data_IF_843919727532
#
_entry.id   IF_843919727532
#
_cell.length_a   1.000
_cell.length_b   1.000
_cell.length_c   1.000
_cell.angle_alpha   90.00
_cell.angle_beta   90.00
_cell.angle_gamma   90.00
#
_symmetry.space_group_name_H-M   'P 1'
#
loop_
_entity.id
_entity.type
_entity.pdbx_description
1 polymer ?
#
# COMPACT_ATOMS: atom_id res chain seq x y z
N UNK A 1 15.88 -0.75 -12.20
CA UNK A 1 16.17 -0.92 -10.68
C UNK A 1 16.37 0.28 -9.68
N UNK A 2 16.84 0.09 -8.86
CA UNK A 2 17.15 1.31 -8.00
C UNK A 2 18.49 1.49 -7.48
N UNK A 3 19.18 0.75 -8.01
CA UNK A 3 21.30 0.61 -7.78
C UNK A 3 21.88 1.53 -7.82
N UNK A 4 21.32 2.32 -8.67
CA UNK A 4 22.15 3.90 -8.89
C UNK A 4 21.60 5.24 -8.56
N UNK A 5 20.41 5.11 -7.75
CA UNK A 5 20.34 6.14 -6.85
C UNK A 5 20.59 6.04 -5.39
N UNK A 6 20.41 7.28 -5.19
CA UNK A 6 20.93 7.48 -3.34
C UNK A 6 19.72 7.17 -2.55
N UNK A 7 19.75 7.19 -1.48
CA UNK A 7 18.79 6.35 -0.63
C UNK A 7 17.42 7.28 -0.39
N UNK A 8 17.66 9.09 -0.44
CA UNK A 8 16.86 9.76 -0.53
C UNK A 8 15.94 9.86 -1.78
N UNK A 9 16.41 9.61 -3.04
CA UNK A 9 16.34 9.41 -4.45
C UNK A 9 14.92 8.21 -4.70
N UNK A 10 15.57 6.98 -3.67
CA UNK A 10 15.11 5.89 -3.43
C UNK A 10 13.53 5.98 -2.85
N UNK A 11 13.86 6.74 -1.33
CA UNK A 11 12.57 6.88 -0.83
C UNK A 11 11.55 8.07 -1.23
N UNK A 12 11.84 9.16 -2.05
CA UNK A 12 11.41 10.15 -3.07
C UNK A 12 10.43 9.56 -3.82
N UNK A 13 11.19 8.25 -4.76
CA UNK A 13 10.33 7.42 -6.03
C UNK A 13 8.99 6.47 -4.69
N UNK A 14 9.47 5.55 -3.95
CA UNK A 14 8.72 5.33 -3.00
C UNK A 14 7.11 6.16 -2.08
N UNK A 15 7.87 7.10 -2.22
CA UNK A 15 6.51 8.26 -1.61
C UNK A 15 5.53 8.74 -2.75
N UNK A 16 6.48 9.13 -4.17
CA UNK A 16 5.58 8.85 -5.56
C UNK A 16 4.83 7.81 -5.82
N UNK A 17 5.27 6.62 -5.85
CA UNK A 17 4.38 5.01 -6.08
C UNK A 17 3.51 5.58 -5.35
N UNK A 18 3.66 5.54 -3.77
CA UNK A 18 2.42 5.41 -2.79
C UNK A 18 1.21 6.44 -2.89
N UNK A 19 1.63 7.81 -3.57
CA UNK A 19 0.73 8.86 -4.08
C UNK A 19 0.01 8.80 -5.29
N UNK A 20 1.00 7.87 -6.21
CA UNK A 20 0.47 7.44 -7.39
C UNK A 20 -0.93 6.16 -7.39
N UNK A 21 -0.72 5.29 -6.32
CA UNK A 21 -1.29 4.28 -6.02
C UNK A 21 -2.69 4.82 -5.27
N UNK A 22 -2.83 5.81 -4.15
CA UNK A 22 -3.81 6.60 -3.76
C UNK A 22 -4.57 6.71 -5.18
N UNK A 23 -4.03 8.01 -6.04
CA UNK A 23 -4.64 8.47 -7.24
C UNK A 23 -4.90 7.63 -7.52
N UNK A 24 -4.66 6.39 -8.22
CA UNK A 24 -5.42 5.30 -8.85
C UNK A 24 -6.36 4.72 -8.00
N UNK A 25 -6.60 4.59 -6.40
CA UNK A 25 -7.66 3.76 -6.05
C UNK A 25 -8.73 5.29 -6.07
N UNK A 26 -8.00 6.48 -5.21
CA UNK A 26 -9.11 7.35 -5.40
C UNK A 26 -10.03 7.02 -4.58
N UNK A 27 -11.57 7.27 -4.98
CA UNK A 27 -12.61 6.42 -3.79
C UNK A 27 -13.29 5.49 -4.14
N UNK A 28 -12.63 4.29 -4.85
CA UNK A 28 -12.97 2.96 -5.54
C UNK A 28 -12.85 2.27 -4.33
N UNK A 29 -13.54 1.21 -4.18
CA UNK A 29 -12.94 -0.16 -2.94
C UNK A 29 -12.44 -0.93 -3.34
N UNK A 30 -12.46 -1.06 -4.68
CA UNK A 30 -11.06 -1.62 -5.52
C UNK A 30 -10.72 -1.19 -6.19
N UNK A 31 -9.25 -1.57 -7.07
CA UNK A 31 -8.43 -0.79 -8.23
C UNK A 31 -8.94 -0.74 -9.40
N UNK A 32 -10.09 -1.41 -9.26
CA UNK A 32 -10.91 -2.24 -10.56
C UNK A 32 -12.42 -2.05 -10.42
N UNK A 33 -12.71 -1.56 -9.54
CA UNK A 33 -14.02 -1.42 -9.00
C UNK A 33 -14.64 -2.07 -7.70
N UNK A 34 -16.08 -2.82 -8.21
CA UNK A 34 -16.43 -3.59 -6.69
C UNK A 34 -16.14 -5.11 -5.91
N UNK A 35 -15.47 -5.28 -7.25
CA UNK A 35 -14.78 -6.77 -6.73
C UNK A 35 -13.20 -6.66 -6.67
N UNK A 36 -12.46 -7.41 -5.58
CA UNK A 36 -11.09 -7.51 -5.72
C UNK A 36 -10.14 -8.52 -7.07
N UNK A 37 -9.80 -7.75 -7.44
CA UNK A 37 -8.64 -8.45 -8.46
C UNK A 37 -7.46 -8.68 -8.21
N UNK A 38 -6.38 -9.57 -9.32
CA UNK A 38 -5.37 -9.98 -9.56
C UNK A 38 -4.53 -8.43 -8.82
N UNK A 39 -5.02 -7.26 -9.21
CA UNK A 39 -3.90 -6.11 -9.34
C UNK A 39 -4.14 -5.70 -7.75
N UNK A 40 -5.15 -5.93 -7.12
CA UNK A 40 -5.71 -5.75 -5.20
C UNK A 40 -4.48 -6.29 -5.08
N UNK A 41 -4.51 -7.97 -5.27
CA UNK A 41 -3.70 -8.92 -4.43
C UNK A 41 -2.15 -8.14 -4.46
N UNK A 42 -1.63 -7.99 -5.77
CA UNK A 42 -0.54 -7.44 -5.67
C UNK A 42 -0.44 -6.10 -4.97
N UNK A 43 -0.70 -5.34 -5.40
CA UNK A 43 -1.15 -3.72 -4.28
C UNK A 43 -0.67 -3.99 -2.72
N UNK A 44 -2.20 -5.00 -2.36
CA UNK A 44 -1.91 -5.38 -0.86
C UNK A 44 -0.72 -5.91 -0.42
N UNK A 45 0.18 -7.01 -1.42
CA UNK A 45 0.98 -7.46 -1.16
C UNK A 45 2.22 -6.58 -0.52
N UNK A 46 2.54 -5.27 -1.48
CA UNK A 46 3.80 -4.75 -1.03
C UNK A 46 2.73 -3.33 -0.26
N UNK A 47 1.81 -3.01 0.10
CA UNK A 47 1.10 -1.94 0.92
C UNK A 47 1.19 -2.69 2.50
N UNK A 48 0.63 -3.74 2.58
CA UNK A 48 0.61 -4.58 4.11
C UNK A 48 2.06 -4.75 4.53
N UNK A 49 3.02 -5.07 3.91
CA UNK A 49 4.45 -5.58 3.67
C UNK A 49 4.90 -3.79 4.51
N UNK A 50 4.53 -3.19 3.97
CA UNK A 50 5.19 -1.90 4.61
C UNK A 50 4.41 -1.15 6.04
N UNK A 51 3.11 -2.11 5.74
CA UNK A 51 2.74 -1.81 6.96
C UNK A 51 3.11 -2.45 8.70
N UNK A 52 3.32 -3.65 7.80
CA UNK A 52 3.37 -4.57 8.81
C UNK A 52 4.93 -4.72 9.69
N UNK A 53 5.93 -4.32 9.10
CA UNK A 53 7.53 -3.97 9.19
C UNK A 53 7.55 -3.03 10.29
N UNK A 54 8.07 -2.72 11.63
CA UNK A 54 8.24 -1.63 12.30
C UNK A 54 9.59 -1.38 11.92
N UNK A 55 9.83 -0.67 11.10
CA UNK A 55 11.03 -0.29 10.24
C UNK A 55 10.23 1.19 9.60
N UNK A 56 10.75 2.49 10.67
CA UNK A 56 10.47 3.75 9.88
C UNK A 56 11.35 4.31 8.97
N UNK A 57 10.33 4.81 7.61
CA UNK A 57 10.84 5.30 6.20
C UNK A 57 10.16 6.20 6.08
N UNK A 58 10.45 7.10 5.07
CA UNK A 58 10.02 8.02 3.99
C UNK A 58 8.70 7.32 3.78
N UNK A 59 8.45 6.09 3.07
CA UNK A 59 7.56 5.69 2.32
C UNK A 59 6.29 5.09 3.18
N UNK A 60 6.63 4.39 4.31
CA UNK A 60 5.58 4.03 5.39
C UNK A 60 5.10 5.08 5.84
N UNK A 61 5.89 6.12 6.32
CA UNK A 61 5.35 7.63 6.80
C UNK A 61 4.22 8.24 5.59
N UNK A 62 4.37 8.13 3.98
CA UNK A 62 3.60 8.49 3.57
C UNK A 62 2.43 8.00 3.15
N UNK A 63 2.60 5.85 3.74
CA UNK A 63 1.59 5.40 3.51
C UNK A 63 0.30 5.55 4.86
N UNK A 64 1.44 5.68 5.80
CA UNK A 64 0.25 5.99 7.26
C UNK A 64 -0.55 6.79 7.07
N UNK A 65 -0.29 8.26 6.23
CA UNK A 65 -1.16 9.08 6.21
C UNK A 65 -1.90 9.15 5.28
N UNK A 66 -2.07 8.55 4.48
CA UNK A 66 -2.77 7.92 2.95
C UNK A 66 -3.82 7.03 3.67
N UNK A 67 -5.11 7.83 3.91
CA UNK A 67 -6.13 7.21 5.02
C UNK A 67 -7.16 5.85 3.85
N UNK A 68 -7.02 6.60 2.20
CA UNK A 68 -7.81 5.92 1.52
C UNK A 68 -7.01 4.15 1.47
N UNK A 69 -5.69 4.63 1.61
CA UNK A 69 -4.81 3.13 1.12
C UNK A 69 -4.90 2.44 2.43
N UNK A 70 -5.02 2.93 3.55
CA UNK A 70 -4.99 2.15 4.60
C UNK A 70 -6.29 1.43 4.94
N UNK A 71 -7.43 2.68 5.16
CA UNK A 71 -8.80 1.95 5.11
C UNK A 71 -8.91 0.28 4.16
N UNK A 72 -8.34 0.59 2.33
CA UNK A 72 -8.12 -0.46 1.50
C UNK A 72 -7.16 -1.30 2.07
N UNK A 73 -6.27 -1.36 2.50
CA UNK A 73 -5.34 -2.29 3.44
C UNK A 73 -6.24 -3.51 4.30
N UNK A 74 -7.16 -2.74 5.03
CA UNK A 74 -7.96 -3.14 6.05
C UNK A 74 -9.04 -4.09 5.30
N UNK A 75 -9.24 -3.60 4.59
CA UNK A 75 -10.76 -3.96 3.55
C UNK A 75 -10.61 -5.69 3.07
N UNK A 76 -9.30 -5.61 2.48
CA UNK A 76 -8.03 -6.47 1.65
C UNK A 76 -7.91 -7.29 2.73
N UNK A 77 -8.20 -7.17 4.01
CA UNK A 77 -7.24 -8.50 4.44
C UNK A 77 -8.87 -8.81 5.64
N UNK A 78 -9.50 -8.38 5.70
CA UNK A 78 -10.91 -8.94 6.35
C UNK A 78 -11.77 -9.88 5.38
N UNK A 79 -11.58 -9.41 4.21
CA UNK A 79 -12.53 -9.69 2.91
C UNK A 79 -11.57 -11.69 2.27
N UNK A 80 -10.28 -11.31 2.42
CA UNK A 80 -9.49 -12.31 1.97
C UNK A 80 -8.77 -13.05 2.77
N UNK A 81 -8.19 -12.69 3.99
CA UNK A 81 -8.12 -13.23 4.93
C UNK A 81 -8.53 -13.48 6.28
N UNK A 82 -9.91 -12.91 6.81
CA UNK A 82 -10.88 -13.56 7.76
C UNK A 82 -10.18 -13.91 9.03
N UNK A 83 -9.47 -15.36 9.10
CA UNK A 83 -8.71 -15.78 10.15
C UNK A 83 -7.26 -15.47 10.76
N UNK A 84 -7.16 -14.51 10.16
CA UNK A 84 -5.66 -13.52 10.95
C UNK A 84 -6.15 -13.25 11.79
N UNK A 85 -5.33 -14.01 13.26
CA UNK A 85 -5.45 -12.34 14.24
C UNK A 85 -4.79 -11.42 14.13
N UNK A 86 -5.27 -10.50 13.81
CA UNK A 86 -4.16 -9.48 14.32
C UNK A 86 -3.37 -9.54 15.50
N UNK A 87 -1.88 -9.29 15.08
CA UNK A 87 -0.60 -9.10 16.20
C UNK A 87 -0.74 -7.68 16.80
#
# INVERSE_FOLDING_TARGET
GVGRHSAAEVAAMGCRDIETVAAVLGNQEFMMGAEPSGIDATAYAFLAAILAVPIESPVRQQLQQSDNLTDYCQRLRERCFPDEKTA
#
